data_IF_456995225021
#
_entry.id   IF_456995225021
#
_cell.length_a   1.000
_cell.length_b   1.000
_cell.length_c   1.000
_cell.angle_alpha   90.00
_cell.angle_beta   90.00
_cell.angle_gamma   90.00
#
_symmetry.space_group_name_H-M   'P 1'
#
loop_
_entity.id
_entity.type
_entity.pdbx_description
1 polymer ?
#
# COMPACT_ATOMS: atom_id res chain seq x y z
N UNK A 1 15.82 -14.73 -8.56
CA UNK A 1 15.83 -13.51 -7.41
C UNK A 1 14.87 -12.26 -8.03
N UNK A 2 13.89 -11.84 -7.23
CA UNK A 2 12.93 -11.06 -7.12
C UNK A 2 13.37 -10.00 -6.42
N UNK A 3 12.85 -8.13 -7.33
CA UNK A 3 13.81 -7.21 -7.01
C UNK A 3 12.06 -6.74 -6.03
N UNK A 4 12.61 -6.05 -4.63
CA UNK A 4 11.61 -5.78 -3.87
C UNK A 4 12.01 -4.10 -3.71
N UNK A 5 11.13 -3.32 -3.62
CA UNK A 5 11.04 -1.61 -3.16
C UNK A 5 9.79 -1.62 -2.28
N UNK A 6 10.74 -0.71 -1.09
CA UNK A 6 9.88 -0.03 -0.12
C UNK A 6 10.53 1.35 -0.46
N UNK A 7 9.42 2.19 0.31
CA UNK A 7 9.80 3.43 0.42
C UNK A 7 10.23 3.48 2.45
N UNK A 8 11.13 3.86 2.53
CA UNK A 8 11.52 4.42 3.84
C UNK A 8 11.41 6.07 3.92
N UNK A 9 10.60 6.53 5.10
CA UNK A 9 10.29 7.70 5.31
C UNK A 9 11.33 8.04 6.58
N UNK A 10 11.83 9.50 6.55
CA UNK A 10 12.54 9.96 7.77
C UNK A 10 12.18 11.36 7.34
N UNK A 11 12.25 12.37 8.73
CA UNK A 11 12.00 13.44 9.03
C UNK A 11 12.90 14.42 8.76
N UNK A 12 13.66 15.42 8.11
CA UNK A 12 13.89 16.28 8.28
C UNK A 12 14.08 17.61 8.75
N UNK A 13 14.31 17.87 9.86
CA UNK A 13 15.12 18.88 10.96
C UNK A 13 15.62 20.06 9.80
N UNK A 14 14.92 21.10 10.10
CA UNK A 14 15.07 22.13 9.62
C UNK A 14 15.16 23.62 10.21
N UNK A 15 15.47 24.53 10.80
CA UNK A 15 15.63 25.62 11.10
C UNK A 15 14.48 26.30 9.90
N UNK A 16 14.58 27.94 10.45
CA UNK A 16 13.58 28.77 9.94
C UNK A 16 14.03 29.32 8.58
N UNK A 17 15.31 29.36 8.37
CA UNK A 17 16.05 29.73 7.11
C UNK A 17 15.79 28.69 5.86
N UNK A 18 16.29 27.29 6.79
CA UNK A 18 16.09 26.12 5.88
C UNK A 18 14.87 26.19 5.43
N UNK A 19 14.08 26.26 6.06
CA UNK A 19 12.62 26.17 5.83
C UNK A 19 12.19 27.00 4.76
N UNK A 20 12.40 28.51 4.70
CA UNK A 20 11.71 29.11 3.88
C UNK A 20 12.83 28.82 2.34
N UNK A 21 14.03 28.17 2.31
CA UNK A 21 14.78 28.04 1.53
C UNK A 21 14.18 26.47 0.54
N UNK A 22 13.75 25.46 1.28
CA UNK A 22 12.91 24.39 0.72
C UNK A 22 12.25 24.46 0.71
N UNK A 23 10.94 25.72 0.97
CA UNK A 23 9.38 25.71 0.63
C UNK A 23 9.85 26.64 -0.71
N UNK A 24 10.95 27.96 -0.78
CA UNK A 24 11.33 28.00 -2.06
C UNK A 24 11.26 27.32 -3.03
N UNK A 25 12.40 26.53 -3.05
CA UNK A 25 12.70 25.51 -3.81
C UNK A 25 11.77 24.24 -4.43
N UNK A 26 11.30 23.91 -2.99
CA UNK A 26 9.47 23.21 -4.01
C UNK A 26 8.77 23.99 -4.55
N UNK A 27 8.50 25.34 -4.50
CA UNK A 27 7.53 26.07 -5.25
C UNK A 27 7.70 26.12 -6.57
N UNK A 28 9.39 26.62 -6.58
CA UNK A 28 9.82 27.10 -8.09
C UNK A 28 9.58 25.74 -8.96
N UNK A 29 9.90 24.68 -8.24
CA UNK A 29 10.19 22.99 -9.09
C UNK A 29 8.44 22.57 -9.32
N UNK A 30 7.33 23.35 -8.82
CA UNK A 30 6.36 23.21 -8.91
C UNK A 30 6.06 23.92 -9.83
N UNK A 31 6.36 25.10 -10.03
CA UNK A 31 6.19 26.12 -10.80
C UNK A 31 6.35 25.66 -12.56
N UNK A 32 8.03 25.43 -12.17
CA UNK A 32 8.50 24.15 -13.48
C UNK A 32 7.56 23.43 -13.72
N UNK A 33 6.96 22.48 -12.97
CA UNK A 33 6.30 21.54 -13.80
C UNK A 33 5.01 21.38 -14.15
N UNK A 34 4.93 22.93 -13.90
CA UNK A 34 3.62 23.27 -14.69
C UNK A 34 3.78 23.97 -15.97
N UNK A 35 4.94 25.07 -15.78
CA UNK A 35 5.43 25.38 -17.08
C UNK A 35 5.35 24.20 -17.97
N UNK A 36 6.15 23.44 -18.00
CA UNK A 36 6.35 21.80 -18.81
C UNK A 36 5.16 21.79 -18.89
N UNK A 37 4.28 21.01 -18.16
CA UNK A 37 3.20 20.54 -18.06
C UNK A 37 1.88 21.20 -19.28
N UNK A 38 1.95 22.57 -19.40
CA UNK A 38 1.58 23.42 -20.52
C UNK A 38 2.12 23.55 -21.88
N UNK A 39 3.44 23.06 -22.17
CA UNK A 39 4.13 22.71 -23.00
C UNK A 39 3.88 21.31 -23.32
N UNK A 40 3.86 20.30 -22.82
CA UNK A 40 3.16 18.90 -23.08
C UNK A 40 1.86 18.94 -23.64
N UNK A 41 0.73 19.79 -22.79
CA UNK A 41 -0.58 19.65 -23.39
C UNK A 41 -0.64 19.94 -24.59
N UNK A 42 0.52 20.69 -25.08
CA UNK A 42 0.21 21.47 -26.51
C UNK A 42 0.55 20.87 -27.62
N UNK A 43 1.91 20.10 -27.11
CA UNK A 43 2.73 19.74 -27.91
C UNK A 43 2.28 17.78 -28.05
N UNK A 44 1.88 17.38 -27.17
CA UNK A 44 1.79 16.24 -27.22
C UNK A 44 3.27 15.68 -26.96
N UNK A 45 4.25 16.17 -26.77
CA UNK A 45 5.47 15.36 -26.70
C UNK A 45 5.52 15.39 -25.51
N UNK A 46 5.55 13.99 -25.09
CA UNK A 46 6.40 13.27 -23.82
C UNK A 46 8.08 12.56 -23.77
N UNK A 47 8.24 12.85 -25.15
CA UNK A 47 10.23 12.34 -24.92
C UNK A 47 10.93 13.15 -24.52
N UNK A 48 11.44 12.87 -23.31
CA UNK A 48 12.22 13.93 -23.01
C UNK A 48 13.66 14.30 -23.47
N UNK A 49 14.38 13.87 -24.50
CA UNK A 49 14.94 14.20 -25.11
C UNK A 49 14.52 15.83 -26.02
N UNK A 50 13.21 15.66 -26.77
CA UNK A 50 12.33 16.52 -27.44
C UNK A 50 12.53 18.08 -26.40
N UNK A 51 11.57 17.87 -24.91
CA UNK A 51 11.53 18.64 -24.25
C UNK A 51 12.95 19.33 -23.48
N UNK A 52 14.03 18.60 -22.98
CA UNK A 52 15.20 18.93 -22.78
C UNK A 52 15.73 20.01 -23.94
N UNK A 53 15.48 19.86 -24.92
CA UNK A 53 16.07 20.77 -26.40
C UNK A 53 15.45 22.14 -26.22
N UNK A 54 14.06 21.86 -25.95
CA UNK A 54 13.45 23.09 -26.12
C UNK A 54 12.84 24.08 -25.04
N UNK A 55 13.39 23.06 -23.49
CA UNK A 55 13.03 24.15 -22.67
C UNK A 55 13.77 23.99 -21.33
N UNK A 56 15.05 23.19 -21.78
CA UNK A 56 15.95 23.29 -20.30
C UNK A 56 16.40 24.72 -20.58
N UNK A 57 16.88 25.28 -21.24
CA UNK A 57 17.62 26.70 -21.08
C UNK A 57 16.86 27.86 -20.58
N UNK A 58 15.08 27.73 -21.05
CA UNK A 58 14.23 28.73 -20.18
C UNK A 58 14.09 28.32 -18.74
N UNK A 59 14.40 26.93 -18.36
CA UNK A 59 14.19 26.19 -17.00
C UNK A 59 15.40 26.37 -16.08
N UNK A 60 16.26 26.77 -16.92
CA UNK A 60 17.42 27.57 -16.20
C UNK A 60 17.69 28.42 -16.18
N UNK A 61 17.29 29.46 -16.94
CA UNK A 61 17.42 30.62 -16.71
C UNK A 61 16.19 31.66 -15.95
N UNK A 62 15.18 31.25 -16.44
CA UNK A 62 14.11 32.13 -15.47
C UNK A 62 13.33 31.06 -14.20
N UNK A 63 13.84 29.96 -13.98
CA UNK A 63 13.37 29.64 -12.80
C UNK A 63 14.76 28.45 -11.85
N UNK A 64 15.68 29.36 -12.39
CA UNK A 64 16.96 29.36 -11.52
C UNK A 64 17.74 27.52 -11.13
N UNK A 65 17.06 26.86 -11.92
CA UNK A 65 16.65 25.37 -11.92
C UNK A 65 17.97 24.44 -11.95
N UNK A 66 18.92 24.12 -11.02
CA UNK A 66 20.02 23.24 -11.61
C UNK A 66 19.74 22.32 -12.43
N UNK A 67 20.79 22.19 -13.34
CA UNK A 67 20.80 20.82 -14.02
C UNK A 67 20.23 19.66 -13.97
N UNK A 68 20.58 18.73 -12.79
CA UNK A 68 19.57 18.00 -12.38
C UNK A 68 18.18 18.27 -12.20
N UNK A 69 18.19 19.36 -11.47
CA UNK A 69 16.40 19.65 -11.05
C UNK A 69 15.84 19.83 -12.24
N UNK A 70 16.00 20.22 -13.03
CA UNK A 70 15.22 20.96 -14.43
C UNK A 70 15.45 19.15 -15.74
N UNK A 71 16.14 17.73 -15.01
CA UNK A 71 15.77 16.85 -15.95
C UNK A 71 15.07 16.02 -14.70
N UNK A 72 14.79 16.08 -13.60
CA UNK A 72 13.56 15.76 -12.60
C UNK A 72 12.32 16.23 -13.15
N UNK A 73 12.23 18.02 -13.25
CA UNK A 73 11.06 18.34 -13.78
C UNK A 73 10.22 17.55 -14.76
N UNK A 74 10.96 17.21 -16.14
CA UNK A 74 10.68 16.46 -17.27
C UNK A 74 10.41 15.12 -17.03
N UNK A 75 10.94 14.36 -16.20
CA UNK A 75 10.94 13.19 -16.17
C UNK A 75 9.62 12.90 -14.83
N UNK A 76 9.39 14.31 -13.74
CA UNK A 76 8.08 14.30 -13.29
C UNK A 76 6.82 14.42 -13.45
N UNK A 77 6.93 15.22 -15.11
CA UNK A 77 5.83 16.05 -15.62
C UNK A 77 5.49 14.30 -16.54
N UNK A 78 6.80 13.58 -17.22
CA UNK A 78 5.87 12.68 -18.44
C UNK A 78 5.87 11.81 -17.51
N UNK A 79 5.87 11.51 -16.34
CA UNK A 79 5.09 10.18 -15.67
C UNK A 79 3.57 10.48 -14.74
N UNK A 80 3.82 11.87 -14.97
CA UNK A 80 2.32 12.25 -14.70
C UNK A 80 1.32 12.36 -16.11
N UNK A 81 1.92 12.54 -16.91
CA UNK A 81 0.96 12.44 -18.11
C UNK A 81 0.89 10.77 -18.63
N UNK A 82 1.70 9.97 -18.44
CA UNK A 82 1.95 8.53 -18.86
C UNK A 82 0.41 7.99 -17.49
N UNK A 83 0.15 8.10 -16.41
CA UNK A 83 -0.21 7.60 -15.72
C UNK A 83 -1.76 8.17 -15.95
N UNK A 84 -1.93 9.05 -16.33
CA UNK A 84 -3.28 9.71 -16.69
C UNK A 84 -3.69 9.21 -17.96
N UNK A 85 -3.11 8.72 -18.77
CA UNK A 85 -3.01 8.08 -20.09
C UNK A 85 -3.95 6.71 -19.98
N UNK A 86 -2.79 5.97 -18.87
CA UNK A 86 -3.02 4.69 -18.28
C UNK A 86 -3.91 4.65 -17.92
N UNK A 87 -4.87 5.34 -16.94
CA UNK A 87 -5.91 5.75 -15.94
C UNK A 87 -7.42 6.10 -16.34
N UNK A 88 -6.78 7.00 -17.67
CA UNK A 88 -8.31 7.53 -18.18
C UNK A 88 -8.12 7.63 -19.31
N UNK A 89 -7.36 7.05 -20.00
CA UNK A 89 -7.27 6.83 -21.41
C UNK A 89 -7.82 8.11 -22.10
N UNK A 90 -7.55 9.66 -21.64
CA UNK A 90 -7.72 10.62 -22.02
C UNK A 90 -6.54 12.07 -22.26
N UNK A 91 -6.33 12.38 -22.78
CA UNK A 91 -5.28 13.74 -22.82
C UNK A 91 -5.71 14.69 -21.92
N UNK A 92 -5.21 14.40 -20.90
CA UNK A 92 -6.09 15.72 -19.89
C UNK A 92 -4.90 16.36 -19.38
N UNK A 93 -4.70 17.46 -19.37
CA UNK A 93 -3.71 18.28 -18.87
C UNK A 93 -3.48 17.92 -16.80
N UNK A 94 -2.40 17.67 -16.82
CA UNK A 94 -2.29 17.99 -15.22
C UNK A 94 -1.39 18.97 -14.48
N UNK A 95 -2.31 19.31 -12.90
CA UNK A 95 -1.76 20.22 -12.84
C UNK A 95 -1.20 19.99 -11.37
N UNK A 96 0.18 20.41 -11.36
CA UNK A 96 1.29 20.69 -9.92
C UNK A 96 0.33 21.39 -8.27
N UNK A 97 -0.58 20.98 -8.31
CA UNK A 97 -1.06 21.92 -6.67
C UNK A 97 -0.03 21.72 -5.38
N UNK A 98 0.37 21.11 -5.15
CA UNK A 98 1.16 20.77 -3.95
C UNK A 98 3.24 21.14 -4.52
N UNK A 99 3.30 21.65 -3.32
CA UNK A 99 4.73 21.67 -3.19
C UNK A 99 5.30 20.38 -3.30
N UNK A 100 6.44 19.97 -4.02
CA UNK A 100 6.93 18.58 -3.69
C UNK A 100 8.68 18.95 -4.91
N UNK A 101 9.17 18.17 -4.47
CA UNK A 101 10.59 18.38 -5.30
C UNK A 101 10.98 16.77 -5.32
N UNK A 102 11.27 16.04 -6.45
CA UNK A 102 12.20 14.95 -6.62
C UNK A 102 13.51 15.18 -7.01
N UNK A 103 14.24 14.01 -6.10
CA UNK A 103 15.65 14.25 -6.17
C UNK A 103 16.75 12.96 -6.17
N UNK A 104 17.30 13.51 -6.89
CA UNK A 104 17.95 11.94 -7.23
C UNK A 104 19.13 11.97 -6.50
N UNK A 105 19.54 10.37 -6.30
CA UNK A 105 20.44 10.22 -5.22
C UNK A 105 22.12 10.03 -5.90
N UNK A 106 22.77 10.67 -4.72
CA UNK A 106 24.08 11.19 -5.04
C UNK A 106 24.27 12.67 -6.30
N UNK A 107 23.20 12.98 -7.07
CA UNK A 107 23.31 14.29 -7.77
C UNK A 107 22.71 14.92 -6.92
N UNK A 108 21.06 14.99 -6.32
CA UNK A 108 21.06 15.92 -5.65
C UNK A 108 20.39 16.23 -3.87
N UNK A 109 20.87 14.82 -3.89
CA UNK A 109 20.51 13.97 -2.18
C UNK A 109 21.68 13.00 -1.73
N UNK A 110 22.19 13.29 -0.63
CA UNK A 110 22.60 12.17 -0.11
C UNK A 110 22.52 12.28 1.53
N UNK A 111 22.98 11.00 2.21
CA UNK A 111 22.67 10.64 3.29
C UNK A 111 24.10 10.04 3.89
N UNK A 112 24.07 10.69 5.34
CA UNK A 112 25.10 10.13 5.98
C UNK A 112 24.24 9.58 7.32
N UNK A 113 24.99 9.34 8.47
CA UNK A 113 24.34 8.77 9.64
C UNK A 113 23.28 9.71 10.12
N UNK A 114 23.84 10.85 10.45
CA UNK A 114 23.49 11.93 11.25
C UNK A 114 22.47 13.25 10.36
N UNK A 115 23.52 13.49 8.94
CA UNK A 115 22.73 14.42 8.08
C UNK A 115 22.25 13.99 6.62
N UNK A 116 21.32 14.69 6.27
CA UNK A 116 20.62 14.76 4.84
C UNK A 116 21.23 15.99 3.93
N UNK A 117 21.85 15.42 3.11
CA UNK A 117 22.75 16.88 2.47
C UNK A 117 21.41 16.72 0.57
N UNK A 118 20.84 18.57 0.75
CA UNK A 118 19.88 18.46 -0.62
C UNK A 118 20.57 19.53 -1.37
N UNK A 119 20.45 19.62 -2.64
CA UNK A 119 20.60 20.51 -3.24
C UNK A 119 19.33 21.32 -3.35
N UNK A 120 19.46 22.85 -3.41
CA UNK A 120 18.08 24.01 -2.96
C UNK A 120 18.86 24.81 -4.27
N UNK A 121 17.87 25.62 -4.46
CA UNK A 121 18.30 26.85 -5.53
C UNK A 121 19.39 27.90 -4.81
N UNK A 122 19.67 28.00 -3.60
CA UNK A 122 20.35 28.80 -2.97
C UNK A 122 22.08 27.98 -2.26
N UNK A 123 22.01 26.47 -3.15
CA UNK A 123 23.33 25.72 -2.91
C UNK A 123 22.91 24.48 -2.27
N UNK A 124 23.63 23.83 -1.50
CA UNK A 124 23.77 22.56 -1.11
C UNK A 124 24.01 22.13 0.52
N UNK A 125 22.71 22.09 1.02
CA UNK A 125 22.44 22.43 2.38
C UNK A 125 22.07 21.27 3.25
N UNK A 126 23.09 20.77 4.59
CA UNK A 126 23.11 19.62 5.00
C UNK A 126 22.17 19.87 6.41
N UNK A 127 20.85 19.04 6.78
CA UNK A 127 20.37 19.12 7.44
C UNK A 127 20.03 17.72 8.13
N UNK A 128 20.12 18.16 9.71
CA UNK A 128 19.78 16.84 10.80
C UNK A 128 18.37 15.77 10.53
N UNK A 129 18.20 14.89 10.49
CA UNK A 129 17.22 13.89 9.86
C UNK A 129 17.06 12.73 11.08
N UNK A 130 15.26 12.25 11.46
CA UNK A 130 15.01 11.44 12.00
C UNK A 130 14.94 10.53 11.25
N UNK A 131 15.34 8.96 11.52
CA UNK A 131 15.50 7.78 10.60
C UNK A 131 14.10 6.65 11.70
N UNK A 132 13.75 7.16 12.70
CA UNK A 132 13.05 6.33 13.70
C UNK A 132 12.78 4.95 12.71
N UNK A 133 13.23 3.58 13.10
CA UNK A 133 13.02 2.35 12.47
C UNK A 133 13.15 2.15 11.29
N UNK A 134 13.87 3.54 10.22
CA UNK A 134 13.80 3.55 8.58
C UNK A 134 15.46 3.24 8.63
N UNK A 135 16.64 3.52 9.47
CA UNK A 135 18.44 3.38 9.52
C UNK A 135 18.26 1.80 8.97
N UNK A 136 17.86 0.66 9.53
CA UNK A 136 17.82 -0.70 8.81
C UNK A 136 18.23 -0.59 7.56
N UNK A 137 17.39 0.44 6.36
CA UNK A 137 17.40 0.21 4.99
C UNK A 137 18.43 1.26 4.65
N UNK A 138 19.46 1.26 5.12
CA UNK A 138 20.23 2.79 5.06
C UNK A 138 21.84 1.90 4.73
N UNK A 139 22.04 0.42 4.87
CA UNK A 139 22.81 0.17 4.49
C UNK A 139 23.09 -0.22 2.86
N UNK A 140 24.04 0.41 2.45
CA UNK A 140 24.49 0.46 1.20
C UNK A 140 25.00 -0.74 0.31
N UNK A 141 25.02 -1.49 0.93
CA UNK A 141 25.32 -3.04 0.63
C UNK A 141 24.58 -3.88 0.12
N UNK A 142 23.73 -3.64 0.67
CA UNK A 142 22.15 -4.34 0.47
C UNK A 142 21.26 -3.92 0.10
N UNK A 143 20.64 -2.49 0.27
CA UNK A 143 20.00 -1.22 -0.12
C UNK A 143 20.15 -0.59 -1.57
N UNK A 144 19.77 -0.43 -2.35
CA UNK A 144 19.90 0.86 -3.36
C UNK A 144 18.79 1.83 -3.43
N UNK A 145 19.33 2.98 -3.21
CA UNK A 145 18.34 4.48 -3.07
C UNK A 145 17.88 4.56 -4.62
N UNK A 146 16.80 5.20 -4.58
CA UNK A 146 16.03 5.33 -5.80
C UNK A 146 15.54 7.15 -5.94
N UNK A 147 15.00 7.70 -6.55
CA UNK A 147 14.70 8.84 -6.38
C UNK A 147 13.89 9.29 -5.59
N UNK A 148 14.37 10.13 -4.46
CA UNK A 148 13.67 10.69 -3.57
C UNK A 148 12.55 11.96 -3.75
N UNK A 149 11.29 11.84 -3.01
CA UNK A 149 10.77 13.38 -3.03
C UNK A 149 10.48 13.97 -1.74
N UNK A 150 10.84 15.23 -1.46
CA UNK A 150 10.67 15.90 -0.27
C UNK A 150 9.03 16.59 -0.54
N UNK A 151 8.82 16.56 0.93
CA UNK A 151 7.23 16.96 0.32
C UNK A 151 7.33 17.78 2.04
N UNK A 152 6.38 18.72 1.81
CA UNK A 152 6.06 19.40 3.89
C UNK A 152 4.42 19.38 3.39
N UNK A 153 4.16 18.52 5.47
CA UNK A 153 3.07 18.69 5.65
C UNK A 153 2.98 18.78 7.04
N UNK A 154 2.16 19.56 7.08
CA UNK A 154 2.34 20.82 8.19
C UNK A 154 2.86 21.61 8.61
N UNK A 155 3.79 22.36 7.94
CA UNK A 155 5.80 22.48 8.65
C UNK A 155 6.15 21.60 8.83
N UNK A 156 6.02 20.32 8.50
CA UNK A 156 7.13 19.28 8.98
C UNK A 156 7.43 18.86 7.05
N UNK A 157 9.07 18.49 7.61
CA UNK A 157 9.95 18.14 5.81
C UNK A 157 9.79 16.22 6.03
N UNK A 158 9.66 16.07 4.72
CA UNK A 158 9.62 14.29 5.05
C UNK A 158 10.44 14.05 3.71
N UNK A 159 11.16 13.32 3.70
CA UNK A 159 11.94 12.69 2.65
C UNK A 159 11.13 11.13 2.43
N UNK A 160 10.68 10.92 0.94
CA UNK A 160 10.39 9.59 0.81
C UNK A 160 11.58 8.44 -0.29
N UNK A 161 12.37 8.47 0.14
CA UNK A 161 13.46 7.55 -0.28
C UNK A 161 12.49 6.07 -0.73
N UNK A 162 12.63 5.57 -2.26
CA UNK A 162 11.78 4.60 -2.65
C UNK A 162 13.79 3.64 -2.57
N UNK A 163 13.77 2.72 -1.92
CA UNK A 163 14.84 2.01 -1.38
C UNK A 163 14.48 0.48 -1.96
N UNK A 164 15.19 -0.02 -2.95
CA UNK A 164 15.42 -0.89 -3.97
C UNK A 164 16.10 -2.21 -3.26
N UNK A 165 15.88 -3.69 -3.02
CA UNK A 165 16.68 -4.47 -2.30
C UNK A 165 16.64 -6.54 -3.53
N UNK A 166 17.26 -7.21 -3.56
CA UNK A 166 17.28 -8.13 -4.13
C UNK A 166 16.22 -9.34 -2.83
N UNK A 167 15.35 -9.88 -3.11
CA UNK A 167 14.81 -11.06 -2.33
C UNK A 167 14.85 -12.51 -3.03
N UNK A 168 15.11 -13.52 -2.50
CA UNK A 168 15.23 -14.70 -3.33
C UNK A 168 13.74 -15.29 -2.84
N UNK A 169 13.43 -15.83 -4.41
CA UNK A 169 12.07 -16.22 -4.38
C UNK A 169 12.07 -17.48 -3.48
N UNK A 170 10.86 -17.78 -3.26
CA UNK A 170 10.90 -19.12 -2.82
C UNK A 170 10.09 -19.86 -4.00
N UNK A 171 10.96 -21.48 -4.24
CA UNK A 171 10.03 -22.27 -5.20
C UNK A 171 8.93 -22.89 -4.33
N UNK A 172 7.64 -23.22 -5.44
CA UNK A 172 6.81 -23.90 -4.65
C UNK A 172 6.74 -25.40 -4.15
N UNK A 173 8.08 -25.90 -4.71
CA UNK A 173 8.57 -27.20 -4.00
C UNK A 173 9.14 -26.80 -2.55
N UNK A 174 9.77 -25.38 -2.03
CA UNK A 174 10.30 -25.37 -0.64
C UNK A 174 8.86 -25.17 0.35
N UNK A 175 7.99 -25.07 -0.13
CA UNK A 175 6.48 -24.79 0.31
C UNK A 175 6.52 -25.89 2.00
N UNK A 176 6.41 -25.68 2.97
CA UNK A 176 6.26 -26.49 4.13
C UNK A 176 5.39 -26.31 4.77
N UNK A 177 4.49 -25.17 5.04
CA UNK A 177 3.39 -25.18 5.39
C UNK A 177 2.49 -24.16 4.58
N UNK A 178 1.46 -24.66 4.59
CA UNK A 178 -0.08 -23.67 4.15
C UNK A 178 -0.64 -22.93 5.13
N UNK A 179 -1.45 -22.14 4.81
CA UNK A 179 -1.92 -21.68 5.95
C UNK A 179 -3.24 -20.50 5.42
N UNK A 180 -4.57 -21.19 5.01
CA UNK A 180 -5.89 -20.41 4.88
C UNK A 180 -6.39 -19.38 5.86
N UNK A 181 -6.64 -18.16 5.32
CA UNK A 181 -6.63 -16.82 5.61
C UNK A 181 -8.00 -15.95 4.88
N UNK A 182 -9.11 -16.60 5.72
CA UNK A 182 -10.59 -15.76 6.06
C UNK A 182 -10.29 -14.52 6.42
N UNK A 183 -11.14 -13.72 5.39
CA UNK A 183 -10.99 -12.01 5.88
C UNK A 183 -12.14 -11.33 6.16
N UNK A 184 -12.81 -10.85 7.19
CA UNK A 184 -14.04 -10.97 7.86
C UNK A 184 -13.87 -9.47 8.34
N UNK A 185 -14.99 -9.42 8.75
CA UNK A 185 -15.73 -7.68 9.49
C UNK A 185 -15.42 -8.49 10.72
N UNK A 186 -16.17 -9.23 11.94
CA UNK A 186 -16.27 -9.91 12.81
C UNK A 186 -14.91 -10.16 13.43
N UNK A 187 -14.25 -11.19 12.27
CA UNK A 187 -12.73 -11.48 13.15
C UNK A 187 -12.11 -11.29 11.53
N UNK A 188 -10.89 -9.99 11.73
CA UNK A 188 -10.07 -9.29 10.42
C UNK A 188 -9.54 -10.66 10.00
N UNK A 189 -8.91 -11.42 10.53
CA UNK A 189 -8.33 -12.62 9.93
C UNK A 189 -9.13 -13.98 10.71
N UNK A 190 -9.44 -15.10 10.51
CA UNK A 190 -9.28 -16.08 10.67
C UNK A 190 -8.19 -16.84 10.07
N UNK A 191 -7.72 -17.89 10.42
CA UNK A 191 -6.43 -18.52 10.13
C UNK A 191 -6.81 -20.20 10.69
N UNK A 192 -6.48 -21.13 9.50
CA UNK A 192 -5.85 -22.09 9.54
C UNK A 192 -5.04 -22.95 9.09
N UNK A 193 -4.13 -23.59 9.40
CA UNK A 193 -2.80 -24.39 8.86
C UNK A 193 -2.40 -25.62 8.99
N UNK A 194 -0.96 -25.55 9.14
CA UNK A 194 -0.83 -27.49 8.50
C UNK A 194 -0.93 -28.12 9.35
N UNK A 195 -0.58 -27.50 10.90
CA UNK A 195 -0.54 -28.28 12.09
C UNK A 195 -2.04 -28.13 12.20
N UNK A 196 -2.90 -28.03 11.87
CA UNK A 196 -4.50 -28.12 12.35
C UNK A 196 -5.25 -26.80 12.99
N UNK A 197 -4.01 -25.64 13.28
CA UNK A 197 -4.74 -25.27 14.47
C UNK A 197 -5.31 -23.83 13.42
N UNK A 198 -6.47 -23.03 14.74
CA UNK A 198 -6.67 -22.19 14.36
C UNK A 198 -6.65 -20.97 14.66
N UNK A 199 -6.33 -19.65 14.29
CA UNK A 199 -6.10 -18.47 14.70
C UNK A 199 -7.19 -17.76 14.54
N UNK A 200 -7.74 -16.48 15.49
CA UNK A 200 -8.76 -15.51 15.30
C UNK A 200 -7.96 -14.35 15.72
N UNK A 201 -8.25 -13.41 14.82
CA UNK A 201 -8.31 -11.39 14.93
C UNK A 201 -9.60 -10.65 15.11
N UNK A 202 -9.64 -10.47 16.49
CA UNK A 202 -11.35 -10.19 16.58
C UNK A 202 -11.26 -8.38 15.73
N UNK A 203 -12.64 -8.18 15.49
CA UNK A 203 -12.65 -7.27 14.47
C UNK A 203 -13.44 -6.39 15.76
N UNK A 204 -14.38 -6.90 16.34
CA UNK A 204 -14.96 -5.94 17.33
C UNK A 204 -14.51 -4.35 17.89
N UNK A 205 -13.46 -4.53 18.65
CA UNK A 205 -12.71 -3.50 19.18
C UNK A 205 -12.18 -1.99 17.83
N UNK A 206 -12.13 -3.11 16.38
CA UNK A 206 -12.03 -2.00 15.12
C UNK A 206 -13.20 -1.08 14.48
N UNK A 207 -14.36 -1.87 14.86
CA UNK A 207 -15.22 -1.53 14.68
C UNK A 207 -15.66 -0.51 15.57
N UNK A 208 -15.83 -1.06 16.64
CA UNK A 208 -16.13 0.51 17.46
C UNK A 208 -15.53 1.50 17.46
N UNK A 209 -13.75 1.59 17.12
CA UNK A 209 -12.95 2.75 17.18
C UNK A 209 -13.22 3.58 16.09
N UNK A 210 -13.50 2.91 15.02
CA UNK A 210 -14.53 3.27 13.27
C UNK A 210 -15.97 4.00 13.48
N UNK A 211 -16.95 3.24 14.39
CA UNK A 211 -17.76 3.58 14.34
C UNK A 211 -17.84 4.95 15.17
N UNK A 212 -17.08 5.06 16.37
CA UNK A 212 -16.87 6.48 17.20
C UNK A 212 -16.22 7.40 15.75
N UNK A 213 -15.38 7.13 15.14
CA UNK A 213 -14.53 8.15 14.65
C UNK A 213 -15.46 8.45 13.25
N UNK A 214 -16.58 7.86 12.98
CA UNK A 214 -17.87 8.23 11.93
C UNK A 214 -18.68 8.93 12.68
N UNK A 215 -19.26 8.80 13.97
CA UNK A 215 -19.47 9.65 15.48
C UNK A 215 -19.06 10.78 15.11
N UNK A 216 -18.21 10.90 15.47
CA UNK A 216 -17.43 12.56 15.77
C UNK A 216 -17.07 12.88 14.21
N UNK A 217 -17.08 12.62 13.53
CA UNK A 217 -17.10 13.47 12.08
C UNK A 217 -18.27 13.64 11.84
N UNK A 218 -19.37 12.93 11.74
CA UNK A 218 -21.04 14.10 11.40
C UNK A 218 -21.27 14.54 12.37
N UNK A 219 -21.07 14.81 13.88
CA UNK A 219 -21.50 15.43 14.48
C UNK A 219 -20.74 17.27 14.36
N UNK A 220 -19.71 16.57 14.22
CA UNK A 220 -18.48 17.89 13.78
C UNK A 220 -19.07 18.45 12.14
N UNK A 221 -19.44 17.75 12.04
CA UNK A 221 -19.86 18.46 10.38
C UNK A 221 -21.06 18.86 10.96
N UNK A 222 -22.36 18.34 11.57
CA UNK A 222 -23.51 18.98 11.57
C UNK A 222 -23.22 20.31 12.53
N UNK A 223 -22.33 20.80 13.34
CA UNK A 223 -22.48 21.39 14.06
C UNK A 223 -21.75 23.15 13.07
N UNK A 224 -21.49 23.17 12.23
CA UNK A 224 -21.43 24.24 11.12
C UNK A 224 -20.62 25.31 11.33
N UNK A 225 -19.85 25.37 12.75
CA UNK A 225 -19.02 26.19 13.34
C UNK A 225 -17.45 26.55 12.82
N UNK A 226 -16.92 27.24 12.74
CA UNK A 226 -15.09 27.36 12.94
C UNK A 226 -14.62 26.63 13.27
N UNK A 227 -15.28 26.42 14.83
CA UNK A 227 -14.40 25.41 15.91
C UNK A 227 -14.26 24.24 15.95
N UNK A 228 -15.72 23.40 15.00
CA UNK A 228 -15.40 22.43 14.34
C UNK A 228 -15.17 21.88 13.03
N UNK A 229 -14.98 23.03 12.39
CA UNK A 229 -14.06 22.73 10.60
C UNK A 229 -12.24 22.41 11.67
N UNK A 230 -12.13 23.13 12.24
CA UNK A 230 -10.90 23.23 12.87
C UNK A 230 -10.12 22.15 13.37
N UNK A 231 -11.08 21.76 14.43
CA UNK A 231 -11.31 19.98 14.84
C UNK A 231 -11.18 19.10 13.93
N UNK A 232 -12.04 19.16 12.60
CA UNK A 232 -12.09 18.31 12.06
C UNK A 232 -10.96 17.72 10.91
N UNK A 233 -10.10 19.21 11.02
CA UNK A 233 -8.95 19.27 10.44
C UNK A 233 -8.27 18.88 10.98
N UNK A 234 -7.94 18.71 11.92
CA UNK A 234 -6.84 18.29 12.77
C UNK A 234 -6.88 16.42 13.49
N UNK A 235 -8.19 15.92 13.55
CA UNK A 235 -8.80 14.37 13.20
C UNK A 235 -8.40 14.35 12.10
N UNK A 236 -7.91 14.57 10.95
CA UNK A 236 -7.14 14.77 9.82
C UNK A 236 -7.33 13.27 9.22
N UNK A 237 -6.16 12.42 9.09
CA UNK A 237 -6.14 10.79 8.53
C UNK A 237 -5.80 10.26 9.80
N UNK A 238 -5.95 10.67 11.14
CA UNK A 238 -5.49 9.83 12.54
C UNK A 238 -6.35 8.13 12.09
N UNK A 239 -7.93 8.21 11.76
CA UNK A 239 -8.66 7.08 11.73
C UNK A 239 -7.59 5.76 10.66
N UNK A 240 -6.67 6.50 9.62
CA UNK A 240 -6.92 5.95 8.41
C UNK A 240 -5.36 5.61 8.79
N UNK A 241 -4.46 6.23 9.85
CA UNK A 241 -3.07 6.04 9.97
C UNK A 241 -3.28 4.68 11.01
N UNK A 242 -4.09 5.15 11.89
CA UNK A 242 -4.39 3.94 13.01
C UNK A 242 -4.79 2.69 12.20
N UNK A 243 -5.97 2.57 11.62
CA UNK A 243 -5.91 1.42 10.60
C UNK A 243 -4.96 0.68 9.49
N UNK A 244 -3.68 1.76 9.02
CA UNK A 244 -2.74 0.79 8.56
C UNK A 244 -2.10 0.46 9.70
N UNK A 245 -1.66 0.83 10.91
CA UNK A 245 -1.18 0.49 12.19
C UNK A 245 -1.27 -1.00 12.36
N UNK A 246 -2.65 -1.02 12.65
CA UNK A 246 -3.36 -2.26 12.67
C UNK A 246 -3.31 -3.59 11.44
N UNK A 247 -3.61 -2.98 10.15
CA UNK A 247 -3.15 -3.96 9.52
C UNK A 247 -1.53 -4.69 9.13
N UNK A 248 -0.56 -3.34 9.68
CA UNK A 248 1.19 -4.13 10.08
C UNK A 248 1.32 -4.86 11.11
N UNK A 249 0.09 -4.82 12.40
CA UNK A 249 0.62 -5.53 12.88
C UNK A 249 -0.02 -6.84 12.68
N UNK A 250 -1.17 -7.28 12.08
CA UNK A 250 -2.10 -8.00 11.69
C UNK A 250 -1.42 -8.75 10.95
N UNK A 251 -0.46 -8.59 9.75
CA UNK A 251 0.18 -8.68 8.43
C UNK A 251 1.75 -8.97 9.10
N UNK A 252 2.32 -8.78 9.93
CA UNK A 252 3.35 -9.31 10.53
C UNK A 252 3.53 -10.43 11.24
N UNK A 253 2.29 -10.74 12.52
CA UNK A 253 1.89 -11.20 13.48
C UNK A 253 1.74 -12.50 12.22
N UNK A 254 1.16 -12.54 11.09
CA UNK A 254 0.48 -13.82 10.26
C UNK A 254 2.05 -13.98 9.81
N UNK A 255 3.41 -13.26 9.36
CA UNK A 255 4.08 -13.85 9.13
C UNK A 255 5.47 -14.47 9.87
N UNK A 256 5.44 -13.92 11.04
CA UNK A 256 6.29 -14.05 12.07
C UNK A 256 6.36 -15.34 12.96
N UNK A 257 4.64 -15.39 12.77
CA UNK A 257 4.66 -16.82 13.94
C UNK A 257 4.11 -17.91 13.19
N UNK A 258 4.66 -17.99 11.64
CA UNK A 258 4.70 -19.09 10.78
C UNK A 258 6.20 -18.80 10.16
N UNK A 259 6.43 -20.32 9.98
CA UNK A 259 7.93 -20.58 9.22
C UNK A 259 7.73 -20.08 8.25
N UNK A 260 9.73 -19.43 7.56
CA UNK A 260 9.81 -19.14 6.41
C UNK A 260 8.87 -20.42 5.02
N UNK A 261 8.72 -20.39 3.99
CA UNK A 261 8.55 -20.93 2.97
C UNK A 261 7.12 -21.62 3.22
N UNK A 262 6.27 -20.24 3.53
CA UNK A 262 4.48 -20.52 4.13
C UNK A 262 4.15 -20.09 2.57
N UNK A 263 3.15 -20.69 2.54
CA UNK A 263 1.91 -20.20 1.46
C UNK A 263 0.28 -20.18 1.96
N UNK A 264 0.57 -18.46 2.16
CA UNK A 264 -0.56 -17.84 2.33
C UNK A 264 -1.32 -17.58 1.56
N UNK A 265 -2.89 -18.65 1.79
CA UNK A 265 -4.19 -18.46 0.76
C UNK A 265 -5.04 -17.39 0.97
N UNK A 266 -5.15 -16.49 0.21
CA UNK A 266 -6.84 -15.27 0.41
C UNK A 266 -7.68 -15.52 -0.35
N UNK A 267 -8.85 -15.17 -0.35
CA UNK A 267 -10.17 -15.20 -1.29
C UNK A 267 -9.59 -14.06 -1.84
N UNK A 268 -10.06 -14.12 -2.99
CA UNK A 268 -9.88 -13.04 -3.96
C UNK A 268 -10.98 -11.67 -3.93
N UNK A 269 -10.99 -10.52 -3.37
CA UNK A 269 -12.55 -10.09 -2.68
C UNK A 269 -11.79 -8.84 -3.88
N UNK A 270 -11.49 -8.68 -5.15
CA UNK A 270 -11.15 -7.47 -6.18
C UNK A 270 -12.35 -7.09 -6.38
N UNK A 271 -13.18 -7.58 -6.54
CA UNK A 271 -15.03 -6.97 -6.93
C UNK A 271 -15.76 -7.13 -5.56
N UNK A 272 -15.36 -6.94 -4.34
CA UNK A 272 -15.97 -6.60 -3.35
C UNK A 272 -16.74 -5.17 -2.90
N UNK A 273 -16.42 -4.33 -4.08
CA UNK A 273 -16.88 -2.90 -3.74
C UNK A 273 -18.09 -2.90 -4.75
N UNK A 274 -18.19 -3.97 -5.89
CA UNK A 274 -19.61 -3.39 -6.75
C UNK A 274 -20.69 -4.43 -6.17
N UNK A 275 -20.44 -5.00 -5.14
CA UNK A 275 -21.10 -6.29 -4.69
C UNK A 275 -21.75 -5.32 -3.48
N UNK A 276 -20.64 -4.26 -2.34
CA UNK A 276 -21.16 -4.02 -1.58
C UNK A 276 -22.01 -2.40 -1.73
N UNK A 277 -22.34 -1.55 -2.85
CA UNK A 277 -23.11 -1.03 -3.69
C UNK A 277 -24.63 -1.47 -3.07
N UNK A 278 -25.10 -2.16 -2.94
CA UNK A 278 -25.83 -2.89 -2.52
C UNK A 278 -26.77 -3.18 -0.79
N UNK A 279 -25.68 -2.89 -0.21
CA UNK A 279 -25.48 -2.63 0.78
C UNK A 279 -26.34 -1.44 1.36
N UNK A 280 -27.28 -1.74 2.77
CA UNK A 280 -27.51 -0.06 2.86
C UNK A 280 -26.60 1.02 3.38
N UNK A 281 -26.69 2.39 3.06
CA UNK A 281 -25.66 3.53 2.83
C UNK A 281 -25.17 3.17 4.77
N UNK A 282 -26.10 2.97 6.06
CA UNK A 282 -25.61 3.04 7.28
C UNK A 282 -24.71 1.93 7.98
N UNK A 283 -24.51 0.94 7.26
CA UNK A 283 -23.77 0.10 6.83
C UNK A 283 -22.54 -0.56 6.02
N UNK A 284 -22.77 0.48 4.78
CA UNK A 284 -21.87 1.00 4.11
C UNK A 284 -20.50 1.13 4.55
N UNK A 285 -20.12 2.25 5.48
CA UNK A 285 -18.99 2.86 6.10
C UNK A 285 -18.28 1.58 6.99
N UNK A 286 -18.85 1.02 7.36
CA UNK A 286 -17.97 -0.57 7.96
C UNK A 286 -17.62 -1.10 6.89
N UNK A 287 -18.25 -1.60 5.91
CA UNK A 287 -18.02 -2.56 5.18
C UNK A 287 -17.20 -2.12 4.21
N UNK A 288 -17.33 -1.16 3.34
CA UNK A 288 -16.35 -0.74 2.15
C UNK A 288 -15.54 -0.49 2.28
N UNK A 289 -15.28 0.55 4.21
CA UNK A 289 -13.89 1.58 4.13
C UNK A 289 -12.67 0.05 4.50
N UNK A 290 -13.43 -1.07 5.02
CA UNK A 290 -12.12 -2.00 5.36
C UNK A 290 -11.07 -1.51 4.37
N UNK A 291 -9.79 -2.24 4.94
CA UNK A 291 -8.49 -2.01 4.16
C UNK A 291 -8.03 -3.35 4.08
N UNK A 292 -9.23 -4.04 3.42
CA UNK A 292 -8.51 -5.23 3.09
C UNK A 292 -7.61 -5.28 2.21
N UNK A 293 -7.48 -4.81 0.74
CA UNK A 293 -6.53 -4.56 -0.14
C UNK A 293 -5.15 -4.05 0.93
N UNK A 294 -5.14 -3.02 1.81
CA UNK A 294 -4.37 -2.74 2.46
C UNK A 294 -3.64 -3.49 3.31
N UNK A 295 -4.46 -4.89 3.58
CA UNK A 295 -3.82 -6.00 4.59
C UNK A 295 -3.37 -6.90 3.69
N UNK A 296 -3.78 -7.02 2.93
CA UNK A 296 -3.18 -7.76 1.24
C UNK A 296 -1.74 -7.64 1.11
N UNK A 297 -1.63 -6.15 0.38
CA UNK A 297 -0.33 -5.70 0.01
C UNK A 297 0.41 -5.92 1.25
N UNK A 298 0.29 -5.88 2.64
CA UNK A 298 1.20 -5.57 4.04
C UNK A 298 1.43 -7.21 4.05
N UNK A 299 0.71 -8.24 3.85
CA UNK A 299 0.99 -9.11 3.80
C UNK A 299 1.89 -9.90 2.07
N UNK A 300 1.67 -9.42 1.56
CA UNK A 300 2.87 -10.04 -0.18
C UNK A 300 3.37 -9.36 0.17
N UNK A 301 4.18 -8.22 0.58
CA UNK A 301 5.24 -7.92 0.99
C UNK A 301 6.07 -8.52 1.98
N UNK A 302 5.56 -8.67 3.12
CA UNK A 302 6.35 -9.26 3.87
C UNK A 302 6.51 -10.86 4.08
N UNK A 303 5.50 -11.26 3.45
CA UNK A 303 5.52 -12.85 2.96
C UNK A 303 7.20 -13.21 2.17
N UNK A 304 6.91 -12.35 1.37
CA UNK A 304 8.14 -11.95 0.01
C UNK A 304 9.73 -12.15 1.17
N UNK A 305 9.30 -11.10 2.20
CA UNK A 305 10.47 -11.02 2.86
C UNK A 305 11.18 -11.99 3.63
N UNK A 306 9.88 -13.21 4.46
CA UNK A 306 10.58 -14.16 4.81
C UNK A 306 9.86 -15.54 4.22
N UNK A 307 11.00 -15.31 2.64
CA UNK A 307 10.57 -16.55 1.43
C UNK A 307 9.36 -17.19 1.71
N UNK A 308 8.18 -16.61 1.27
CA UNK A 308 6.87 -17.10 1.79
C UNK A 308 6.30 -16.51 0.77
N UNK A 309 5.22 -17.53 0.09
CA UNK A 309 4.31 -16.88 -1.09
C UNK A 309 2.59 -16.54 -0.41
N UNK A 310 2.22 -15.94 -1.29
CA UNK A 310 0.47 -15.33 -1.45
C UNK A 310 0.02 -15.45 -2.62
N UNK A 311 -0.82 -16.74 -2.27
CA UNK A 311 -2.02 -16.52 -3.70
C UNK A 311 -3.33 -16.03 -3.30
N UNK A 312 -3.97 -16.02 -4.50
CA UNK A 312 -5.40 -15.54 -4.14
C UNK A 312 -6.28 -16.48 -5.30
N UNK A 313 -7.60 -16.65 -4.25
CA UNK A 313 -8.03 -18.38 -4.86
C UNK A 313 -9.84 -17.82 -4.87
N UNK A 314 -10.48 -18.25 -5.88
CA UNK A 314 -11.94 -17.86 -5.96
C UNK A 314 -12.84 -17.74 -4.94
N UNK A 315 -13.46 -17.24 -4.22
CA UNK A 315 -14.39 -16.69 -2.70
C UNK A 315 -15.83 -17.74 -2.67
N UNK A 316 -15.74 -18.04 -4.29
CA UNK A 316 -16.87 -19.10 -4.12
C UNK A 316 -17.47 -20.03 -3.53
N UNK A 317 -18.11 -20.46 -2.28
CA UNK A 317 -18.74 -21.71 -1.67
C UNK A 317 -17.47 -21.77 -0.62
N UNK A 318 -16.61 -20.68 -0.15
CA UNK A 318 -15.22 -21.18 0.80
C UNK A 318 -16.14 -21.29 2.04
N UNK A 319 -17.45 -20.39 2.35
CA UNK A 319 -18.19 -20.64 3.86
C UNK A 319 -19.26 -21.73 3.77
N UNK A 320 -19.30 -22.11 2.67
CA UNK A 320 -20.83 -22.99 2.59
C UNK A 320 -20.36 -24.35 2.52
N UNK A 321 -19.11 -24.82 1.89
CA UNK A 321 -18.49 -26.08 1.67
C UNK A 321 -18.30 -26.36 3.01
N UNK A 322 -18.88 -27.74 3.20
CA UNK A 322 -18.33 -28.55 4.45
C UNK A 322 -16.54 -29.08 4.33
N UNK A 323 -15.79 -29.08 5.06
CA UNK A 323 -14.51 -29.27 4.93
C UNK A 323 -14.13 -30.85 5.49
N UNK A 324 -15.55 -31.39 5.72
CA UNK A 324 -15.39 -33.16 6.19
C UNK A 324 -15.60 -33.98 5.13
N UNK A 325 -16.82 -33.67 4.35
CA UNK A 325 -17.85 -34.32 3.46
C UNK A 325 -18.27 -33.80 2.11
N UNK A 326 -17.35 -32.34 1.83
CA UNK A 326 -17.66 -31.63 1.10
C UNK A 326 -19.20 -30.92 0.38
N UNK A 327 -20.32 -31.04 1.17
CA UNK A 327 -21.49 -31.47 1.46
C UNK A 327 -21.47 -29.63 0.94
N UNK A 328 -22.34 -28.58 -0.11
CA UNK A 328 -22.20 -27.55 -0.10
C UNK A 328 -23.58 -27.16 -0.46
N UNK A 329 -23.83 -26.64 0.80
CA UNK A 329 -25.35 -25.66 1.09
C UNK A 329 -25.13 -23.85 1.21
N UNK A 330 -26.13 -23.30 0.85
CA UNK A 330 -26.17 -22.19 2.13
C UNK A 330 -26.86 -22.41 3.51
N UNK A 331 -27.33 -23.12 3.10
CA UNK A 331 -28.26 -23.50 4.55
C UNK A 331 -27.12 -24.27 5.61
N UNK A 332 -26.21 -24.38 5.06
CA UNK A 332 -25.11 -25.05 6.35
C UNK A 332 -24.90 -23.97 7.15
N UNK A 333 -24.36 -22.47 7.00
CA UNK A 333 -24.20 -21.35 7.37
C UNK A 333 -25.41 -20.58 7.94
N UNK A 334 -25.58 -20.36 9.40
CA UNK A 334 -25.76 -19.35 10.66
C UNK A 334 -25.32 -18.34 10.42
N UNK A 335 -25.35 -17.56 9.23
CA UNK A 335 -24.75 -15.44 9.64
C UNK A 335 -25.03 -14.76 10.85
N UNK A 336 -26.33 -15.04 11.52
CA UNK A 336 -26.37 -14.97 12.74
C UNK A 336 -25.81 -14.72 14.03
N UNK A 337 -25.60 -16.28 14.36
CA UNK A 337 -25.27 -16.78 15.33
C UNK A 337 -23.56 -17.16 14.60
N UNK A 338 -22.50 -17.03 13.68
CA UNK A 338 -21.76 -17.43 12.96
C UNK A 338 -21.30 -18.72 13.32
N UNK A 339 -22.51 -19.55 12.88
CA UNK A 339 -22.00 -21.15 13.32
C UNK A 339 -22.73 -21.88 11.81
N UNK A 340 -21.70 -22.66 11.85
CA UNK A 340 -21.62 -23.56 10.47
C UNK A 340 -22.05 -24.73 10.91
N UNK A 341 -23.12 -25.83 10.50
CA UNK A 341 -23.53 -27.04 10.64
C UNK A 341 -23.90 -27.65 9.28
N UNK A 342 -23.13 -28.57 9.06
CA UNK A 342 -23.46 -29.82 7.65
C UNK A 342 -24.81 -29.98 7.75
N UNK A 343 -25.63 -30.12 6.86
CA UNK A 343 -26.42 -30.29 6.64
C UNK A 343 -26.87 -32.59 6.19
N UNK A 344 -25.22 -32.47 5.34
CA UNK A 344 -24.97 -33.73 5.45
C UNK A 344 -24.51 -34.54 6.23
N UNK A 345 -23.37 -34.37 7.18
CA UNK A 345 -22.88 -35.19 8.01
C UNK A 345 -22.67 -34.17 9.26
N UNK A 346 -23.35 -33.47 9.75
CA UNK A 346 -23.77 -32.77 10.92
C UNK A 346 -22.80 -32.24 11.70
N UNK A 347 -21.54 -31.93 11.25
CA UNK A 347 -20.43 -31.81 11.61
C UNK A 347 -20.82 -29.89 11.95
N UNK A 348 -20.10 -29.63 12.74
CA UNK A 348 -20.29 -27.87 13.37
C UNK A 348 -18.96 -27.46 13.59
N UNK A 349 -19.34 -26.35 13.42
CA UNK A 349 -17.50 -24.95 13.43
C UNK A 349 -18.02 -23.80 13.31
N UNK A 350 -17.03 -22.75 13.66
CA UNK A 350 -17.41 -21.34 13.48
C UNK A 350 -17.75 -21.25 12.24
N UNK A 351 -18.54 -20.25 11.24
CA UNK A 351 -18.41 -19.67 9.57
C UNK A 351 -16.88 -19.38 9.34
N UNK A 352 -16.17 -18.80 10.01
CA UNK A 352 -15.08 -18.15 9.51
C UNK A 352 -13.83 -18.51 9.55
N UNK A 353 -14.19 -19.74 10.66
CA UNK A 353 -13.22 -20.88 10.43
C UNK A 353 -13.20 -21.73 9.76
N UNK A 354 -14.14 -22.40 8.81
CA UNK A 354 -14.62 -22.95 7.86
C UNK A 354 -13.95 -22.28 6.50
N UNK A 355 -14.35 -21.00 6.26
CA UNK A 355 -13.61 -20.39 5.23
C UNK A 355 -12.45 -20.65 5.28
N UNK A 356 -11.57 -20.36 6.36
CA UNK A 356 -9.80 -20.83 6.27
C UNK A 356 -9.65 -22.09 6.41
N UNK A 357 -10.78 -22.92 6.66
CA UNK A 357 -10.28 -24.63 6.59
C UNK A 357 -10.30 -24.74 5.05
N UNK A 358 -11.51 -24.35 4.29
CA UNK A 358 -11.52 -24.31 2.56
C UNK A 358 -10.29 -23.42 1.94
N UNK A 359 -9.81 -22.12 2.37
CA UNK A 359 -8.56 -21.60 1.74
C UNK A 359 -7.98 -22.39 2.10
N UNK A 360 -6.98 -23.16 3.03
CA UNK A 360 -6.46 -23.84 3.19
C UNK A 360 -6.28 -25.34 2.23
N UNK A 361 -7.74 -25.83 2.33
CA UNK A 361 -7.64 -27.13 1.58
C UNK A 361 -7.29 -26.85 -0.13
N UNK A 362 -7.62 -25.36 -1.07
CA UNK A 362 -7.48 -25.17 -2.18
C UNK A 362 -5.77 -24.43 -2.00
N UNK A 363 -5.48 -23.90 -1.36
CA UNK A 363 -3.91 -23.83 -1.19
C UNK A 363 -3.32 -25.92 -1.02
N UNK A 364 -3.36 -26.51 -0.69
CA UNK A 364 -2.67 -27.65 -0.78
C UNK A 364 -3.41 -28.28 -2.34
N UNK A 365 -4.47 -27.82 -2.59
CA UNK A 365 -4.95 -28.59 -4.39
C UNK A 365 -3.72 -28.09 -5.31
N UNK A 366 -3.41 -26.56 -4.96
CA UNK A 366 -2.84 -25.75 -5.76
C UNK A 366 -1.99 -26.41 -5.51
N UNK A 367 -1.19 -27.01 -4.70
CA UNK A 367 0.51 -27.35 -4.63
C UNK A 367 0.44 -28.36 -5.11
N UNK A 368 -0.33 -29.22 -4.92
CA UNK A 368 -0.52 -30.61 -5.82
C UNK A 368 -0.45 -30.57 -7.44
N UNK A 369 -1.26 -29.60 -7.73
CA UNK A 369 -1.39 -29.62 -9.14
C UNK A 369 -0.12 -28.81 -9.35
N UNK A 370 0.82 -28.09 -9.20
CA UNK A 370 1.72 -27.43 -9.45
C UNK A 370 2.79 -28.27 -9.77
N UNK A 371 2.67 -29.57 -8.87
CA UNK A 371 3.45 -30.60 -8.67
C UNK A 371 3.50 -31.52 -9.82
N UNK A 372 2.50 -31.37 -10.94
CA UNK A 372 2.23 -32.78 -11.59
C UNK A 372 2.62 -32.05 -12.66
N UNK A 373 3.46 -32.59 -13.52
CA UNK A 373 3.88 -32.10 -15.03
C UNK A 373 2.83 -32.01 -15.95
N UNK A 374 2.61 -31.02 -17.16
CA UNK A 374 2.01 -31.01 -17.87
C UNK A 374 1.89 -32.27 -18.77
N UNK A 375 2.05 -33.65 -18.19
CA UNK A 375 2.34 -34.67 -19.66
C UNK A 375 0.78 -35.35 -19.71
N UNK A 376 -0.10 -34.65 -19.48
CA UNK A 376 -1.36 -35.19 -20.08
C UNK A 376 -2.32 -34.06 -20.81
N UNK A 377 -1.55 -33.81 -21.84
CA UNK A 377 -2.00 -33.01 -23.09
C UNK A 377 -2.18 -33.32 -24.27
N UNK A 378 -1.98 -34.68 -24.48
CA UNK A 378 -2.11 -35.56 -25.82
C UNK A 378 -2.22 -36.37 -25.63
N UNK A 379 -3.94 -36.85 -26.39
CA UNK A 379 -4.42 -37.79 -26.37
C UNK A 379 -6.00 -37.81 -27.15
#
# INVERSE_FOLDING_TARGET
MAQMSITAKIQVVASDEDKALLDETMSVYREACNYVSDYVFRTHDLKQFSLNKALYPTLRAEFGLKSQMTQSVFKTVIARYKTILENQKEWIKPSFKKPQYDLVWNRDYSLTQDRFSINTLGGRVKLPYFAEGMSKYFDRSIYRFGTAKLVNKHGKYFLYIPVTYDVEESDLSDICNVVGIDRGINFIVATYDSKHKSGFVRGRPIKQKRAHYSALRKELQMRHTPSSRRRLKSIGQRENRWMQDVNHCVSKALVVNNPAHTLFVLEDLSGIRHATERVKTKHRYVSVSWAFYDLEQKLIYKAKQNQSSVIKVDPRYTSQCCPVCGHTEQANRNKKIHLFTCKNCGYKSNDDRIGAMNLYRMGINYLYDSQVPDTVAAE
#
